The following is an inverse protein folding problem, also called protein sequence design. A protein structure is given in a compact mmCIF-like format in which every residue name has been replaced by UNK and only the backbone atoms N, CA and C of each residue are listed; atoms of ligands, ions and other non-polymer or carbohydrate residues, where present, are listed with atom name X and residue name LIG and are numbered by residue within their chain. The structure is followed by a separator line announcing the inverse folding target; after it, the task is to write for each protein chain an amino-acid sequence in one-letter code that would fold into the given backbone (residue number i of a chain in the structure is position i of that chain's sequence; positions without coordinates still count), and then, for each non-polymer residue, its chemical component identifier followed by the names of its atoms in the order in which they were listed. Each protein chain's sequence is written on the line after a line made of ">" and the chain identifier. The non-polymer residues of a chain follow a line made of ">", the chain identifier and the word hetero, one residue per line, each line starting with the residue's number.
data_IF_091830050614
#
_entry.id   IF_091830050614
#
_cell.length_a   1.000
_cell.length_b   1.000
_cell.length_c   1.000
_cell.angle_alpha   90.00
_cell.angle_beta   90.00
_cell.angle_gamma   90.00
#
_symmetry.space_group_name_H-M   'P 1'
#
loop_
_entity.id
_entity.type
_entity.pdbx_description
1 polymer ?
#
# COMPACT_ATOMS: atom_id res chain seq x y z
N UNK A 1 -24.36 18.06 -0.80
CA UNK A 1 -24.82 18.84 0.37
C UNK A 1 -23.56 18.49 1.42
N UNK A 2 -22.77 19.79 1.69
CA UNK A 2 -22.08 19.98 2.57
C UNK A 2 -22.31 19.68 4.02
N UNK A 3 -21.45 18.51 4.67
CA UNK A 3 -22.04 17.66 6.06
C UNK A 3 -21.96 19.09 7.03
N UNK A 4 -23.42 19.43 7.64
CA UNK A 4 -24.23 19.85 8.81
C UNK A 4 -24.06 19.07 10.39
N UNK A 5 -22.80 18.96 10.85
CA UNK A 5 -23.18 18.48 12.10
C UNK A 5 -23.25 16.88 12.54
N UNK A 6 -22.31 16.25 12.35
CA UNK A 6 -22.22 14.74 12.69
C UNK A 6 -22.25 14.92 14.08
N UNK A 7 -21.91 16.27 14.50
CA UNK A 7 -21.12 16.07 16.42
C UNK A 7 -22.91 16.36 16.81
N UNK A 8 -24.21 16.78 15.73
CA UNK A 8 -25.21 16.75 17.08
C UNK A 8 -25.57 15.29 16.56
N UNK A 9 -26.32 14.71 15.79
CA UNK A 9 -26.96 13.90 15.38
C UNK A 9 -26.09 12.56 16.04
N UNK A 10 -25.43 12.22 16.65
CA UNK A 10 -24.44 11.15 17.12
C UNK A 10 -24.81 10.00 16.18
N UNK A 11 -24.37 9.96 15.04
CA UNK A 11 -24.81 9.47 13.77
C UNK A 11 -23.52 9.51 13.09
N UNK A 12 -22.66 8.73 12.97
CA UNK A 12 -21.49 8.75 11.24
C UNK A 12 -21.85 8.06 10.30
N UNK A 13 -22.25 8.36 8.79
CA UNK A 13 -22.42 7.29 7.97
C UNK A 13 -21.50 7.35 7.36
N UNK A 14 -20.35 5.81 7.34
CA UNK A 14 -19.74 5.70 6.62
C UNK A 14 -19.94 4.53 5.05
N UNK A 15 -19.93 4.98 3.96
CA UNK A 15 -20.11 4.58 2.72
C UNK A 15 -19.08 4.46 1.76
N UNK A 16 -17.87 4.70 1.75
CA UNK A 16 -16.99 4.52 1.04
C UNK A 16 -15.84 3.14 1.09
N UNK A 17 -16.84 2.52 2.56
CA UNK A 17 -15.97 0.99 3.02
C UNK A 17 -17.43 0.46 3.28
N UNK A 18 -16.75 -1.14 2.60
CA UNK A 18 -17.15 -1.85 3.41
C UNK A 18 -17.54 -2.00 4.97
N UNK A 19 -18.49 -2.74 5.49
CA UNK A 19 -18.83 -2.86 6.28
C UNK A 19 -17.82 -4.08 7.16
N UNK A 20 -17.77 -4.72 6.73
CA UNK A 20 -16.40 -5.72 7.19
C UNK A 20 -14.81 -4.79 7.55
N UNK A 21 -14.54 -3.50 6.92
CA UNK A 21 -13.04 -2.67 6.91
C UNK A 21 -13.47 -1.98 8.29
N UNK A 22 -14.71 -1.63 8.08
CA UNK A 22 -15.33 -0.73 9.31
C UNK A 22 -15.09 -1.16 10.55
N UNK A 23 -15.58 -2.65 11.00
CA UNK A 23 -15.77 -3.19 11.88
C UNK A 23 -14.24 -3.52 12.40
N UNK A 24 -13.77 -3.86 11.64
CA UNK A 24 -12.08 -4.39 11.91
C UNK A 24 -10.81 -3.59 12.45
N UNK A 25 -11.47 -2.07 11.46
CA UNK A 25 -10.71 -1.26 11.65
C UNK A 25 -10.75 -0.40 13.55
N UNK A 26 -12.15 -0.71 13.58
CA UNK A 26 -12.69 -0.41 15.14
C UNK A 26 -12.20 -1.29 16.25
N UNK A 27 -12.43 -2.27 16.04
CA UNK A 27 -11.65 -3.29 17.18
C UNK A 27 -10.35 -3.14 17.19
N UNK A 28 -9.77 -2.77 15.76
CA UNK A 28 -8.38 -2.06 16.82
C UNK A 28 -7.78 -1.03 17.08
N UNK A 29 -8.95 -0.03 16.64
CA UNK A 29 -8.79 1.17 17.37
C UNK A 29 -9.00 0.75 19.26
N UNK A 30 -9.70 0.15 19.32
CA UNK A 30 -9.89 -0.59 21.06
C UNK A 30 -9.12 -1.82 21.24
N UNK A 31 -7.99 -1.68 20.21
CA UNK A 31 -6.58 -2.77 21.03
C UNK A 31 -6.96 -4.17 20.84
N UNK A 32 -7.99 -4.83 20.24
CA UNK A 32 -8.67 -6.12 20.33
C UNK A 32 -7.43 -6.61 19.40
N UNK A 33 -6.57 -7.71 19.45
CA UNK A 33 -5.73 -8.67 18.79
C UNK A 33 -6.71 -9.31 17.49
N UNK A 34 -6.61 -8.98 16.46
CA UNK A 34 -7.40 -9.33 14.86
C UNK A 34 -6.14 -10.50 14.43
N UNK A 35 -6.42 -11.28 14.24
CA UNK A 35 -5.77 -11.86 13.35
C UNK A 35 -6.32 -11.80 11.60
N UNK A 36 -5.16 -11.10 11.36
CA UNK A 36 -5.09 -10.53 10.28
C UNK A 36 -4.90 -11.79 8.83
N UNK A 37 -5.92 -12.51 8.79
CA UNK A 37 -5.82 -13.32 7.80
C UNK A 37 -7.33 -12.76 6.90
N UNK A 38 -6.61 -11.23 6.84
CA UNK A 38 -7.08 -10.31 5.64
C UNK A 38 -6.44 -10.91 4.28
N UNK A 39 -7.31 -10.56 2.85
CA UNK A 39 -6.49 -10.91 1.42
C UNK A 39 -5.72 -9.24 1.41
N UNK A 40 -5.29 -9.49 0.58
CA UNK A 40 -4.32 -8.61 -0.19
C UNK A 40 -5.48 -6.93 -0.61
N UNK A 41 -6.31 -7.42 -0.81
CA UNK A 41 -7.73 -6.47 -0.87
C UNK A 41 -8.14 -5.62 0.17
N UNK A 42 -8.37 -6.54 1.15
CA UNK A 42 -8.87 -5.87 2.25
C UNK A 42 -7.26 -5.33 3.22
N UNK A 43 -6.53 -5.31 2.98
CA UNK A 43 -5.03 -4.65 3.82
C UNK A 43 -5.08 -3.75 3.26
N UNK A 44 -4.97 -3.18 2.01
CA UNK A 44 -5.05 -2.11 1.34
C UNK A 44 -5.94 -1.12 1.49
N UNK A 45 -7.20 -1.84 1.61
CA UNK A 45 -8.78 -1.36 2.06
C UNK A 45 -8.51 -0.84 3.75
N UNK A 46 -7.95 -1.43 4.24
CA UNK A 46 -7.84 -1.15 5.56
C UNK A 46 -6.46 0.36 6.36
N UNK A 47 -5.44 0.22 4.86
CA UNK A 47 -4.41 1.18 4.85
C UNK A 47 -5.23 2.66 4.69
N UNK A 48 -6.26 2.79 3.35
CA UNK A 48 -6.99 3.56 3.29
C UNK A 48 -7.79 4.17 3.77
N UNK A 49 -8.60 3.20 4.97
CA UNK A 49 -9.68 3.62 5.86
C UNK A 49 -8.32 4.60 7.15
N UNK A 50 -7.25 4.16 7.53
CA UNK A 50 -6.60 4.66 8.07
C UNK A 50 -5.96 6.20 7.59
N UNK A 51 -5.66 5.80 6.47
CA UNK A 51 -4.86 7.12 5.42
C UNK A 51 -6.33 7.90 5.84
N UNK A 52 -7.24 7.83 5.70
CA UNK A 52 -8.32 8.41 5.61
C UNK A 52 -8.45 9.29 6.38
N UNK A 53 -8.97 8.39 7.39
CA UNK A 53 -9.63 8.91 9.24
C UNK A 53 -8.44 9.33 10.02
N UNK A 54 -7.10 9.83 9.46
CA UNK A 54 -5.84 9.52 9.75
C UNK A 54 -5.54 9.23 11.21
N UNK A 55 -5.67 7.61 11.04
CA UNK A 55 -5.30 6.70 11.96
C UNK A 55 -4.01 5.75 11.97
N UNK A 56 -3.21 6.71 12.42
CA UNK A 56 -1.29 5.94 11.97
C UNK A 56 -1.15 4.48 12.38
N UNK A 57 -1.74 4.57 13.79
CA UNK A 57 -1.83 2.98 14.55
C UNK A 57 -1.88 2.00 12.94
N UNK A 58 -3.14 2.10 12.72
CA UNK A 58 -3.56 1.07 11.77
C UNK A 58 -2.66 0.88 10.42
N UNK A 59 -2.51 1.97 10.34
CA UNK A 59 -1.84 2.78 8.81
C UNK A 59 -0.15 1.47 8.73
N UNK A 60 0.67 1.99 10.39
CA UNK A 60 1.78 1.37 10.62
C UNK A 60 1.66 0.23 10.60
N UNK A 61 0.46 -0.80 11.17
CA UNK A 61 0.66 -1.95 11.75
C UNK A 61 -0.02 -2.81 9.69
N UNK A 62 -0.81 -2.30 9.21
CA UNK A 62 -1.03 -2.55 7.69
C UNK A 62 0.50 -2.96 6.97
N UNK A 63 1.12 -1.72 6.84
CA UNK A 63 2.51 -1.49 6.51
C UNK A 63 3.26 -2.48 6.61
N UNK A 64 3.55 -2.59 8.08
CA UNK A 64 4.25 -3.97 8.68
C UNK A 64 3.26 -5.14 7.41
N UNK A 65 2.72 -5.45 7.51
CA UNK A 65 2.06 -6.55 7.17
C UNK A 65 2.19 -7.08 5.35
N UNK A 66 1.96 -5.95 4.51
CA UNK A 66 2.27 -5.59 3.54
C UNK A 66 3.68 -6.30 3.02
N UNK A 67 4.58 -5.26 3.92
CA UNK A 67 6.04 -5.16 3.85
C UNK A 67 6.33 -6.97 3.71
N UNK A 68 5.38 -7.28 4.51
CA UNK A 68 5.39 -8.92 4.72
C UNK A 68 5.11 -10.05 3.43
N UNK A 69 4.37 -9.56 2.45
CA UNK A 69 3.30 -9.72 1.55
C UNK A 69 3.93 -9.51 0.21
N UNK A 70 5.42 -8.78 0.32
CA UNK A 70 6.01 -8.45 -1.05
C UNK A 70 6.84 -9.76 -1.78
N UNK A 71 6.23 -10.65 -2.81
CA UNK A 71 6.71 -11.24 -3.91
C UNK A 71 6.63 -11.22 -5.01
N UNK A 72 7.16 -12.36 -6.30
CA UNK A 72 7.14 -11.67 -7.19
C UNK A 72 5.75 -11.45 -8.27
N UNK A 73 4.84 -12.03 -7.64
CA UNK A 73 3.48 -11.75 -8.25
C UNK A 73 2.91 -10.44 -7.43
N UNK A 74 3.21 -10.21 -6.38
CA UNK A 74 2.43 -8.90 -5.38
C UNK A 74 3.11 -7.73 -5.89
N UNK A 75 4.82 -7.81 -5.92
CA UNK A 75 5.57 -6.29 -6.02
C UNK A 75 4.93 -5.23 -6.76
N UNK A 76 4.94 -5.62 -7.75
CA UNK A 76 4.23 -4.30 -9.00
C UNK A 76 3.07 -3.73 -8.35
N UNK A 77 2.47 -4.45 -8.14
CA UNK A 77 0.63 -3.96 -7.71
C UNK A 77 0.99 -3.28 -6.19
N UNK A 78 1.95 -3.50 -5.31
CA UNK A 78 2.40 -2.98 -4.20
C UNK A 78 3.63 -1.71 -4.32
N UNK A 79 4.16 -1.24 -5.50
CA UNK A 79 4.80 -0.38 -6.00
C UNK A 79 3.68 1.01 -6.78
N UNK A 80 2.89 0.44 -6.78
CA UNK A 80 1.90 1.09 -8.32
C UNK A 80 0.95 1.72 -6.63
N UNK A 81 0.38 1.33 -5.60
CA UNK A 81 0.01 1.52 -4.54
C UNK A 81 0.57 2.29 -3.74
N UNK A 82 1.83 2.13 -3.26
CA UNK A 82 2.88 3.07 -2.62
C UNK A 82 3.42 4.50 -3.09
N UNK A 83 3.36 4.20 -4.07
CA UNK A 83 3.68 5.61 -4.96
C UNK A 83 2.80 6.72 -4.42
N UNK A 84 4.23 7.52 -4.70
CA UNK A 84 3.52 9.57 -3.83
C UNK A 84 2.34 9.53 -4.95
N UNK A 85 2.04 8.80 -5.78
CA UNK A 85 1.04 9.47 -6.89
C UNK A 85 -0.26 8.86 -6.06
N UNK A 86 -0.39 7.90 -5.18
CA UNK A 86 -1.42 7.32 -4.72
C UNK A 86 -1.38 7.37 -3.70
N UNK A 87 -0.40 6.58 -2.65
CA UNK A 87 -1.14 6.69 -1.28
C UNK A 87 0.51 7.17 -0.37
N UNK A 88 1.47 7.49 -0.93
CA UNK A 88 2.46 8.10 -0.08
C UNK A 88 3.39 7.15 0.92
N UNK A 89 3.36 5.94 0.80
CA UNK A 89 4.03 5.01 1.63
C UNK A 89 5.50 4.71 1.33
N UNK A 90 5.89 5.75 2.05
CA UNK A 90 7.34 5.48 1.50
C UNK A 90 8.44 4.36 1.49
N UNK A 91 8.05 4.20 2.94
CA UNK A 91 9.21 2.95 3.30
C UNK A 91 8.71 0.99 2.36
N UNK A 92 7.32 1.17 2.59
CA UNK A 92 6.60 -0.05 1.35
C UNK A 92 7.17 0.10 0.04
N UNK A 93 7.25 1.92 -0.30
CA UNK A 93 7.33 1.58 -1.83
C UNK A 93 9.05 1.70 -1.80
N UNK A 94 9.98 2.04 -1.10
CA UNK A 94 11.14 1.80 -1.08
C UNK A 94 11.08 0.20 -1.03
N UNK A 95 10.86 -0.84 0.04
CA UNK A 95 11.03 -1.91 0.09
C UNK A 95 10.79 -2.61 -1.20
N UNK A 96 9.62 -2.15 -1.48
CA UNK A 96 8.80 -2.90 -2.72
C UNK A 96 10.05 -3.23 -4.18
N UNK A 97 10.64 -1.20 -4.02
CA UNK A 97 11.62 -1.15 -5.40
C UNK A 97 12.44 -2.11 -5.40
N UNK A 98 13.54 -1.80 -3.59
CA UNK A 98 14.56 -3.24 -3.37
C UNK A 98 14.57 -4.33 -3.82
N UNK A 99 12.87 -5.16 -3.68
CA UNK A 99 12.77 -6.42 -4.08
C UNK A 99 13.00 -6.48 -5.45
N UNK A 100 11.48 -5.32 -5.95
CA UNK A 100 11.87 -5.59 -7.21
C UNK A 100 13.39 -5.31 -8.14
N UNK A 101 14.52 -4.88 -8.17
CA UNK A 101 15.50 -4.70 -8.64
C UNK A 101 16.08 -6.05 -8.05
N UNK A 102 16.20 -6.58 -7.09
CA UNK A 102 16.67 -8.10 -6.51
C UNK A 102 16.31 -9.01 -7.77
N UNK A 103 14.77 -9.10 -7.52
CA UNK A 103 14.24 -9.75 -8.89
C UNK A 103 14.63 -9.86 -10.35
N UNK A 104 14.91 -8.58 -10.61
CA UNK A 104 15.62 -8.20 -12.20
C UNK A 104 17.28 -8.75 -12.38
N UNK A 105 17.61 -8.91 -10.96
CA UNK A 105 18.99 -8.95 -11.03
C UNK A 105 19.09 -10.58 -11.20
N UNK A 106 18.42 -11.26 -10.66
CA UNK A 106 18.42 -12.35 -10.82
C UNK A 106 17.28 -13.66 -11.82
N UNK A 107 17.00 -12.58 -12.61
CA UNK A 107 16.13 -13.05 -13.62
C UNK A 107 16.27 -12.84 -15.17
N UNK A 108 16.61 -13.75 -15.95
CA UNK A 108 17.00 -13.63 -17.23
C UNK A 108 15.78 -11.91 -17.57
N UNK A 109 16.70 -11.07 -18.73
CA UNK A 109 15.43 -10.01 -18.32
C UNK A 109 14.37 -9.35 -19.36
N UNK A 110 13.52 -11.32 -20.15
CA UNK A 110 12.32 -11.02 -20.57
C UNK A 110 11.28 -11.10 -20.27
N UNK A 111 11.08 -11.61 -18.81
CA UNK A 111 9.66 -11.39 -18.24
C UNK A 111 9.63 -10.12 -17.35
N UNK A 112 10.05 -9.18 -16.70
CA UNK A 112 10.08 -7.93 -16.58
C UNK A 112 9.44 -6.88 -17.54
N UNK A 113 9.87 -7.03 -18.78
CA UNK A 113 8.78 -6.01 -19.73
C UNK A 113 7.65 -6.00 -20.21
N UNK A 114 6.96 -7.19 -20.14
CA UNK A 114 5.41 -7.71 -20.25
C UNK A 114 4.23 -6.82 -19.25
N UNK A 115 4.38 -6.85 -18.19
CA UNK A 115 3.72 -6.59 -16.93
C UNK A 115 3.64 -4.92 -16.65
N UNK A 116 4.38 -4.43 -17.39
CA UNK A 116 5.36 -3.00 -16.41
C UNK A 116 4.96 -1.56 -17.71
N UNK A 117 4.90 -1.89 -18.70
CA UNK A 117 5.04 -0.63 -19.91
C UNK A 117 5.99 -0.20 -19.56
N UNK A 118 6.85 -0.24 -21.02
CA UNK A 118 7.92 0.16 -21.15
C UNK A 118 8.27 1.40 -20.83
N UNK A 119 7.41 2.76 -20.29
CA UNK A 119 7.85 4.04 -19.97
C UNK A 119 8.41 3.78 -18.01
N UNK A 120 7.71 2.66 -17.93
CA UNK A 120 7.97 2.88 -15.86
C UNK A 120 9.19 1.82 -16.16
N UNK A 121 9.64 0.85 -16.86
CA UNK A 121 11.10 0.23 -16.64
C UNK A 121 12.40 1.75 -17.16
N UNK A 122 11.91 2.14 -17.76
CA UNK A 122 12.55 3.28 -18.78
C UNK A 122 12.78 4.52 -17.59
N UNK A 123 11.85 4.62 -16.57
CA UNK A 123 11.89 5.62 -15.77
C UNK A 123 12.37 4.84 -14.43
N UNK A 124 12.26 3.80 -13.97
CA UNK A 124 12.85 3.13 -13.18
C UNK A 124 14.13 2.59 -13.33
N UNK A 125 14.71 2.10 -14.68
CA UNK A 125 16.19 1.79 -15.04
C UNK A 125 17.57 3.06 -15.10
N UNK A 126 16.44 4.81 -15.64
CA UNK A 126 17.18 5.57 -15.75
C UNK A 126 17.66 6.18 -13.98
N UNK A 127 16.49 5.84 -13.09
CA UNK A 127 17.09 6.13 -11.47
C UNK A 127 18.09 5.17 -11.21
N UNK A 128 18.08 3.89 -11.79
CA UNK A 128 18.88 2.95 -10.77
C UNK A 128 19.64 3.01 -11.82
N UNK A 129 20.23 3.02 -12.79
CA UNK A 129 21.76 4.14 -13.72
C UNK A 129 22.26 4.91 -12.61
N UNK A 130 21.60 6.35 -12.53
CA UNK A 130 21.77 7.45 -12.20
C UNK A 130 22.87 7.29 -10.84
N UNK A 131 21.99 6.47 -9.93
CA UNK A 131 21.99 6.20 -8.32
C UNK A 131 23.86 4.96 -8.40
N UNK A 132 23.99 4.37 -9.02
CA UNK A 132 25.08 3.64 -9.78
C UNK A 132 26.43 4.04 -9.98
N UNK A 133 26.06 5.76 -10.55
CA UNK A 133 27.37 6.43 -11.48
C UNK A 133 27.44 7.42 -10.88
N UNK A 134 27.00 7.57 -9.85
CA UNK A 134 27.64 8.93 -8.14
C UNK A 134 27.60 7.80 -6.98
N UNK A 135 29.25 7.26 -7.04
CA UNK A 135 30.01 7.23 -6.36
C UNK A 135 31.19 6.28 -6.84
#
# INVERSE_FOLDING_TARGET
>A
MIGKNESFDNKMVINDFPFKIVDISVNLIYGKSILLKSSLEDMLLLFRFGDKYHIQTIMDMIEECLIKEISPVTVVYLIKFSSPDSSNVPILYQKCVEFFIKCLKEATPIYAAESLGEKFLKSMYSKAILSNFTD
#
